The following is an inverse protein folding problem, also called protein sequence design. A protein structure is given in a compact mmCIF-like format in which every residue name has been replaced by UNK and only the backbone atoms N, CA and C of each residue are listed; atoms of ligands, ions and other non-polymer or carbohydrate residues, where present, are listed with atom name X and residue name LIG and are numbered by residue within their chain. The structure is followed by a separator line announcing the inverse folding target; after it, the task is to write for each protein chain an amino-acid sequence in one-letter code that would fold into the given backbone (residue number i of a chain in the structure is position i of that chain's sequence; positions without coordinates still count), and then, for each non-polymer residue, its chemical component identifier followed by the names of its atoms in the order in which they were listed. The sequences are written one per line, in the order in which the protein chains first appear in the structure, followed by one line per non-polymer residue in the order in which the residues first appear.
data_IF_926633588953
#
_entry.id   IF_926633588953
#
_cell.length_a   1.000
_cell.length_b   1.000
_cell.length_c   1.000
_cell.angle_alpha   90.00
_cell.angle_beta   90.00
_cell.angle_gamma   90.00
#
_symmetry.space_group_name_H-M   'P 1'
#
loop_
_entity.id
_entity.type
_entity.pdbx_description
1 polymer ?
#
# COMPACT_ATOMS: atom_id res chain seq x y z
N UNK A 1 -8.60 26.04 -36.85
CA UNK A 1 -9.15 24.88 -37.49
C UNK A 1 -7.25 24.33 -37.69
N UNK A 2 -7.22 23.31 -37.08
CA UNK A 2 -5.92 22.91 -36.84
C UNK A 2 -5.95 21.47 -37.71
N UNK A 3 -5.03 21.84 -38.95
CA UNK A 3 -4.85 21.14 -39.90
C UNK A 3 -4.07 19.73 -38.89
N UNK A 4 -4.98 18.42 -39.55
CA UNK A 4 -4.70 17.52 -39.31
C UNK A 4 -3.44 16.80 -39.75
N UNK A 5 -2.64 16.26 -39.10
CA UNK A 5 -1.14 15.52 -39.36
C UNK A 5 -1.31 13.99 -40.51
N UNK A 6 -2.34 13.49 -40.51
CA UNK A 6 -2.65 12.73 -40.80
C UNK A 6 -2.35 11.47 -42.30
N UNK A 7 -1.53 12.69 -43.21
CA UNK A 7 -0.84 12.20 -44.32
C UNK A 7 0.04 11.75 -44.26
N UNK A 8 0.99 12.81 -43.42
CA UNK A 8 2.38 12.42 -43.39
C UNK A 8 2.42 11.14 -42.45
N UNK A 9 1.26 10.85 -41.74
CA UNK A 9 1.45 9.46 -40.88
C UNK A 9 1.33 8.47 -41.54
N UNK A 10 0.36 8.58 -42.54
CA UNK A 10 0.25 7.39 -43.80
C UNK A 10 1.29 6.98 -44.68
N UNK A 11 2.21 7.95 -45.24
CA UNK A 11 3.10 7.69 -45.61
C UNK A 11 4.29 7.36 -45.27
N UNK A 12 4.93 7.30 -44.02
CA UNK A 12 5.55 6.57 -43.15
C UNK A 12 5.11 5.27 -42.59
N UNK A 13 3.74 5.22 -42.42
CA UNK A 13 3.42 3.62 -42.19
C UNK A 13 3.35 2.75 -43.49
N UNK A 14 2.85 3.66 -44.63
CA UNK A 14 2.92 2.62 -46.16
C UNK A 14 3.76 1.62 -46.10
N UNK A 15 5.14 1.68 -45.73
CA UNK A 15 5.88 -0.07 -46.19
C UNK A 15 5.38 -1.16 -44.99
N UNK A 16 4.89 -0.36 -43.66
CA UNK A 16 3.84 -1.62 -42.65
C UNK A 16 2.86 -1.96 -42.83
N UNK A 17 2.19 -1.35 -44.19
CA UNK A 17 0.93 -1.22 -43.86
C UNK A 17 0.62 -2.55 -45.75
N UNK A 18 1.09 -3.83 -44.82
CA UNK A 18 0.31 -4.77 -46.01
C UNK A 18 -0.92 -4.68 -46.05
N UNK A 19 -1.58 -5.14 -47.72
CA UNK A 19 -2.37 -5.26 -47.64
C UNK A 19 -3.29 -6.50 -47.22
N UNK A 20 -4.40 -6.47 -47.19
CA UNK A 20 -5.30 -7.61 -46.61
C UNK A 20 -5.07 -9.30 -46.87
N UNK A 21 -4.77 -9.15 -48.00
CA UNK A 21 -4.50 -10.66 -48.97
C UNK A 21 -3.17 -10.71 -48.64
N UNK A 22 -2.00 -9.94 -48.88
CA UNK A 22 -0.59 -10.56 -48.64
C UNK A 22 -0.74 -11.04 -47.17
N UNK A 23 -1.26 -10.13 -46.20
CA UNK A 23 -1.23 -10.47 -44.92
C UNK A 23 -1.77 -11.94 -44.91
N UNK A 24 -3.05 -12.23 -45.43
CA UNK A 24 -3.32 -13.23 -45.58
C UNK A 24 -2.29 -14.50 -45.92
N UNK A 25 -2.08 -14.41 -47.13
CA UNK A 25 -1.10 -14.95 -47.94
C UNK A 25 0.52 -15.65 -46.67
N UNK A 26 0.89 -14.26 -46.13
CA UNK A 26 1.71 -14.53 -45.37
C UNK A 26 1.44 -15.12 -44.01
N UNK A 27 0.46 -15.22 -43.52
CA UNK A 27 -0.30 -16.31 -42.60
C UNK A 27 -0.62 -17.57 -42.92
N UNK A 28 -0.93 -17.63 -44.07
CA UNK A 28 -0.96 -19.12 -44.74
C UNK A 28 -0.03 -19.77 -44.65
N UNK A 29 1.21 -19.14 -45.62
CA UNK A 29 3.03 -19.41 -45.08
C UNK A 29 3.05 -19.98 -44.08
N UNK A 30 2.82 -19.21 -42.98
CA UNK A 30 3.56 -19.37 -41.27
C UNK A 30 3.10 -20.50 -41.08
N UNK A 31 1.26 -20.88 -40.96
CA UNK A 31 0.44 -21.63 -40.75
C UNK A 31 1.24 -23.16 -41.26
N UNK A 32 1.18 -23.17 -42.62
CA UNK A 32 1.70 -24.31 -43.43
C UNK A 32 3.07 -24.59 -42.63
N UNK A 33 4.35 -23.71 -42.94
CA UNK A 33 5.53 -23.75 -42.06
C UNK A 33 5.36 -24.63 -40.48
N UNK A 34 4.62 -24.15 -39.52
CA UNK A 34 4.81 -24.37 -38.45
C UNK A 34 3.61 -25.93 -38.26
N UNK A 35 2.83 -26.27 -39.27
CA UNK A 35 1.98 -27.60 -39.20
C UNK A 35 2.99 -28.63 -39.63
N UNK A 36 4.48 -28.25 -40.59
CA UNK A 36 5.25 -29.00 -41.00
C UNK A 36 6.32 -29.07 -40.02
N UNK A 37 6.97 -27.99 -39.00
CA UNK A 37 7.80 -28.12 -38.01
C UNK A 37 7.22 -29.07 -36.64
N UNK A 38 5.85 -28.87 -36.60
CA UNK A 38 5.57 -29.68 -35.24
C UNK A 38 5.11 -30.97 -35.22
N UNK A 39 4.87 -31.92 -35.88
CA UNK A 39 5.10 -33.07 -36.16
C UNK A 39 3.34 -32.96 -35.51
N UNK A 40 2.22 -32.17 -35.90
CA UNK A 40 1.12 -32.79 -35.14
C UNK A 40 0.31 -33.43 -35.99
N UNK A 41 0.75 -34.81 -35.72
CA UNK A 41 0.02 -36.18 -36.39
C UNK A 41 -1.73 -36.22 -36.13
N UNK A 42 -2.36 -35.23 -35.39
CA UNK A 42 -4.27 -35.46 -35.02
C UNK A 42 -4.69 -34.38 -34.92
N UNK A 43 -3.59 -32.83 -34.29
CA UNK A 43 -4.46 -31.22 -34.02
C UNK A 43 -3.78 -30.54 -34.98
N UNK A 44 -5.09 -29.72 -35.60
CA UNK A 44 -5.09 -28.90 -36.41
C UNK A 44 -4.73 -27.92 -35.46
N UNK A 45 -3.71 -26.74 -36.10
CA UNK A 45 -3.69 -25.51 -34.78
C UNK A 45 -4.92 -24.50 -35.44
N UNK A 46 -5.58 -24.49 -33.84
CA UNK A 46 -6.78 -23.34 -34.06
C UNK A 46 -6.39 -22.02 -33.86
N UNK A 47 -7.03 -21.44 -34.48
CA UNK A 47 -6.67 -20.08 -34.06
C UNK A 47 -7.12 -19.71 -32.37
N UNK A 48 -6.20 -19.97 -31.61
CA UNK A 48 -6.80 -19.52 -30.14
C UNK A 48 -7.10 -18.13 -30.23
N UNK A 49 -8.53 -17.90 -29.42
CA UNK A 49 -8.94 -16.72 -29.18
C UNK A 49 -8.33 -15.85 -28.34
N UNK A 50 -7.80 -14.90 -28.43
CA UNK A 50 -7.19 -13.96 -27.07
C UNK A 50 -7.92 -13.80 -25.75
N UNK A 51 -8.89 -14.00 -25.97
CA UNK A 51 -10.02 -13.56 -25.02
C UNK A 51 -10.49 -14.26 -24.46
N UNK A 52 -9.85 -15.90 -24.54
CA UNK A 52 -9.88 -16.64 -23.36
C UNK A 52 -9.39 -18.06 -24.03
N UNK A 53 -8.11 -17.92 -23.27
CA UNK A 53 -7.19 -19.02 -23.49
C UNK A 53 -7.27 -20.50 -23.21
N UNK A 54 -8.02 -21.84 -23.59
CA UNK A 54 -8.20 -22.40 -23.33
C UNK A 54 -7.14 -23.48 -22.66
N UNK A 55 -7.08 -23.12 -21.14
CA UNK A 55 -6.29 -23.28 -20.28
C UNK A 55 -6.15 -24.96 -19.50
N UNK A 56 -6.91 -25.57 -20.67
CA UNK A 56 -7.45 -26.64 -19.74
C UNK A 56 -6.50 -28.01 -20.69
N UNK A 57 -5.63 -27.87 -21.75
CA UNK A 57 -4.73 -28.78 -21.95
C UNK A 57 -3.41 -28.80 -21.24
N UNK A 58 -3.32 -30.17 -20.58
CA UNK A 58 -1.95 -30.70 -19.82
C UNK A 58 -1.41 -30.60 -21.10
N UNK A 59 -0.06 -29.54 -20.12
CA UNK A 59 0.86 -29.60 -21.17
C UNK A 59 1.80 -30.75 -21.26
N UNK A 60 1.83 -31.45 -23.07
CA UNK A 60 2.82 -32.33 -23.14
C UNK A 60 3.71 -32.63 -23.01
N UNK A 61 4.68 -33.73 -22.72
CA UNK A 61 5.66 -34.10 -22.29
C UNK A 61 6.86 -33.58 -23.20
N UNK A 62 8.19 -32.82 -22.46
CA UNK A 62 8.72 -31.75 -23.06
C UNK A 62 9.71 -31.99 -24.31
N UNK A 63 9.08 -31.90 -25.96
CA UNK A 63 9.76 -31.97 -26.70
C UNK A 63 11.31 -32.23 -27.01
N UNK A 64 11.86 -33.26 -27.20
CA UNK A 64 13.59 -33.48 -26.82
C UNK A 64 13.98 -32.97 -28.10
N UNK A 65 14.39 -31.95 -27.59
CA UNK A 65 15.18 -30.85 -28.65
C UNK A 65 15.18 -29.15 -28.12
N UNK A 66 14.23 -28.92 -27.13
CA UNK A 66 14.19 -27.12 -26.61
C UNK A 66 15.44 -27.28 -25.71
N UNK A 67 16.45 -26.54 -26.02
CA UNK A 67 17.82 -25.86 -25.70
C UNK A 67 17.76 -24.40 -25.26
N UNK A 68 18.50 -24.01 -23.90
CA UNK A 68 18.50 -22.56 -23.98
C UNK A 68 17.28 -21.78 -23.23
N UNK A 69 16.94 -20.45 -23.56
CA UNK A 69 15.50 -19.36 -23.12
C UNK A 69 14.36 -20.40 -23.41
N UNK A 70 14.20 -21.09 -24.35
CA UNK A 70 13.02 -21.90 -24.49
C UNK A 70 12.37 -23.04 -23.67
N UNK A 71 13.79 -23.78 -23.15
CA UNK A 71 13.56 -24.39 -21.94
C UNK A 71 13.33 -23.96 -20.64
N UNK A 72 13.86 -23.14 -20.34
CA UNK A 72 13.71 -22.11 -19.15
C UNK A 72 12.56 -21.65 -19.09
N UNK A 73 11.63 -21.01 -19.99
CA UNK A 73 10.22 -21.04 -20.36
C UNK A 73 9.68 -21.91 -19.87
N UNK A 74 9.70 -22.99 -20.55
CA UNK A 74 8.51 -24.02 -20.32
C UNK A 74 8.75 -24.51 -19.12
N UNK A 75 10.30 -24.52 -18.75
CA UNK A 75 10.34 -25.11 -16.91
C UNK A 75 9.15 -23.95 -16.19
N UNK A 76 9.57 -22.84 -16.63
CA UNK A 76 8.75 -21.95 -15.74
C UNK A 76 7.49 -21.95 -16.06
N UNK A 77 6.68 -22.29 -17.11
CA UNK A 77 5.59 -22.43 -17.40
C UNK A 77 4.63 -24.17 -16.39
N UNK A 78 5.85 -24.66 -16.39
CA UNK A 78 5.78 -26.16 -15.75
C UNK A 78 5.21 -25.77 -14.23
N UNK A 79 6.33 -24.33 -13.50
CA UNK A 79 6.38 -24.42 -12.57
C UNK A 79 5.52 -23.66 -12.14
N UNK A 80 4.39 -22.74 -13.25
CA UNK A 80 3.54 -21.86 -12.72
C UNK A 80 2.02 -22.82 -12.84
N UNK A 81 2.11 -23.73 -13.50
CA UNK A 81 1.07 -24.29 -13.70
C UNK A 81 0.73 -25.65 -12.10
N UNK A 82 1.83 -25.96 -11.68
CA UNK A 82 2.32 -26.44 -10.41
C UNK A 82 1.51 -25.51 -9.08
N UNK A 83 2.36 -24.40 -9.02
CA UNK A 83 2.30 -23.35 -8.43
C UNK A 83 0.21 -23.21 -8.37
N UNK A 84 0.18 -23.09 -9.09
CA UNK A 84 -1.80 -22.35 -9.66
C UNK A 84 -2.57 -23.95 -9.17
N UNK A 85 -2.47 -25.05 -9.25
CA UNK A 85 -2.30 -26.59 -8.31
C UNK A 85 -2.41 -26.15 -7.13
N UNK A 86 -1.70 -25.98 -6.57
CA UNK A 86 -1.21 -26.23 -5.11
C UNK A 86 -2.14 -24.97 -4.57
N UNK A 87 -2.11 -23.49 -5.22
CA UNK A 87 -3.24 -22.33 -5.03
C UNK A 87 -4.63 -23.15 -5.02
N UNK A 88 -4.94 -23.61 -6.45
CA UNK A 88 -6.19 -24.22 -6.28
C UNK A 88 -6.96 -24.97 -5.37
N UNK A 89 -5.90 -25.77 -4.45
CA UNK A 89 -6.08 -27.13 -3.43
C UNK A 89 -6.26 -26.24 -2.25
N UNK A 90 -5.01 -25.32 -1.64
CA UNK A 90 -5.28 -24.50 -0.51
C UNK A 90 -6.35 -23.88 -0.85
N UNK A 91 -7.07 -23.14 -1.64
CA UNK A 91 -8.37 -22.88 -1.67
C UNK A 91 -9.45 -23.08 -1.31
N UNK A 92 -9.54 -24.58 -2.28
CA UNK A 92 -10.73 -25.24 -1.37
C UNK A 92 -10.53 -25.62 -0.40
N UNK A 93 -9.18 -26.58 0.17
CA UNK A 93 -9.34 -26.83 1.74
C UNK A 93 -9.57 -24.75 2.67
N UNK A 94 -8.96 -24.14 2.47
CA UNK A 94 -9.90 -22.85 3.08
C UNK A 94 -11.70 -22.46 2.94
N UNK A 95 -11.94 -22.83 1.64
CA UNK A 95 -13.09 -23.57 1.58
C UNK A 95 -13.75 -24.56 2.38
N UNK A 96 -13.35 -25.58 2.32
CA UNK A 96 -13.74 -26.27 3.27
C UNK A 96 -13.59 -25.70 4.67
N UNK A 97 -12.51 -25.38 5.24
CA UNK A 97 -12.70 -24.68 6.68
C UNK A 97 -13.11 -24.10 6.87
N UNK A 98 -13.63 -22.73 6.05
CA UNK A 98 -14.91 -22.14 6.13
C UNK A 98 -16.33 -22.62 5.91
N UNK A 99 -16.60 -23.64 5.28
CA UNK A 99 -17.26 -24.22 5.55
C UNK A 99 -18.29 -24.46 6.87
N UNK A 100 -19.18 -23.93 7.31
CA UNK A 100 -19.70 -23.60 8.64
C UNK A 100 -20.14 -25.36 8.47
N UNK A 101 -19.47 -26.76 9.37
CA UNK A 101 -20.02 -27.57 10.03
C UNK A 101 -21.94 -27.46 10.27
N UNK A 102 -22.54 -27.44 9.28
CA UNK A 102 -23.48 -28.28 10.12
C UNK A 102 -23.82 -29.23 11.19
N UNK A 103 -23.60 -28.73 12.52
CA UNK A 103 -24.26 -29.75 13.68
C UNK A 103 -24.26 -28.68 14.92
N UNK A 104 -25.89 -28.97 14.95
CA UNK A 104 -26.76 -28.36 16.21
C UNK A 104 -26.28 -27.30 17.11
N UNK A 105 -26.39 -26.10 16.85
CA UNK A 105 -27.27 -25.48 18.26
C UNK A 105 -27.37 -24.20 17.84
N UNK A 106 -28.89 -23.56 18.26
CA UNK A 106 -29.52 -22.41 18.49
C UNK A 106 -28.72 -21.95 19.00
N UNK A 107 -28.45 -20.25 18.74
CA UNK A 107 -28.65 -18.83 19.69
C UNK A 107 -27.30 -18.77 20.42
N UNK A 108 -26.39 -18.51 20.14
CA UNK A 108 -25.27 -18.32 20.78
C UNK A 108 -23.87 -17.48 19.90
N UNK A 109 -24.38 -16.80 18.80
CA UNK A 109 -23.21 -16.29 17.37
C UNK A 109 -22.56 -15.36 18.22
N UNK A 110 -23.24 -14.18 18.94
CA UNK A 110 -21.91 -13.46 19.43
C UNK A 110 -21.37 -13.88 20.67
N UNK A 111 -21.56 -15.15 21.16
CA UNK A 111 -20.73 -15.23 22.18
C UNK A 111 -19.61 -16.00 21.69
N UNK A 112 -19.37 -16.76 20.53
CA UNK A 112 -18.52 -17.39 20.61
C UNK A 112 -17.21 -17.01 19.47
N UNK A 113 -17.41 -15.97 18.98
CA UNK A 113 -16.47 -15.04 18.28
C UNK A 113 -15.16 -14.62 19.34
N UNK A 114 -15.70 -14.14 20.10
CA UNK A 114 -14.34 -13.93 21.29
C UNK A 114 -13.88 -14.81 21.90
N UNK A 115 -14.58 -15.95 21.99
CA UNK A 115 -14.13 -17.45 22.87
C UNK A 115 -13.19 -18.18 21.95
N UNK A 116 -13.38 -18.09 20.70
CA UNK A 116 -12.66 -18.65 19.58
C UNK A 116 -10.95 -17.56 19.36
N UNK A 117 -11.50 -16.36 19.02
CA UNK A 117 -10.06 -15.48 18.80
C UNK A 117 -9.46 -15.64 19.85
N UNK A 118 -9.39 -15.39 21.12
CA UNK A 118 -8.85 -15.43 22.05
C UNK A 118 -7.76 -16.81 22.01
N UNK A 119 -8.07 -18.17 22.12
CA UNK A 119 -6.83 -19.33 22.00
C UNK A 119 -6.01 -19.32 20.79
N UNK A 120 -6.74 -18.88 19.48
CA UNK A 120 -6.49 -18.74 17.73
C UNK A 120 -4.96 -17.70 18.47
N UNK A 121 -5.33 -16.26 18.97
CA UNK A 121 -4.54 -15.70 19.44
C UNK A 121 -3.36 -16.07 19.78
N UNK A 122 -3.44 -16.86 21.25
CA UNK A 122 -2.54 -17.19 21.92
C UNK A 122 -1.66 -18.75 21.21
N UNK A 123 -2.36 -19.35 20.23
CA UNK A 123 -1.74 -20.36 19.29
C UNK A 123 -0.58 -19.35 18.60
N UNK A 124 -0.70 -18.66 17.97
CA UNK A 124 -0.29 -17.81 16.83
C UNK A 124 0.96 -17.03 17.22
N UNK A 125 0.19 -16.85 19.05
CA UNK A 125 1.88 -16.46 19.64
C UNK A 125 2.91 -17.67 20.05
N UNK A 126 2.36 -18.41 20.85
CA UNK A 126 2.99 -19.69 20.34
C UNK A 126 3.85 -20.41 19.42
N UNK A 127 3.20 -20.09 18.54
CA UNK A 127 3.48 -20.47 17.28
C UNK A 127 4.97 -19.58 16.91
N UNK A 128 4.80 -18.17 17.18
CA UNK A 128 5.91 -16.97 16.85
C UNK A 128 6.56 -16.91 17.58
N UNK A 129 6.37 -17.59 19.02
CA UNK A 129 7.39 -18.08 20.28
C UNK A 129 8.46 -18.89 19.59
N UNK A 130 7.47 -20.10 19.27
CA UNK A 130 8.43 -21.31 18.41
C UNK A 130 9.30 -21.69 16.96
N UNK A 131 8.92 -20.52 16.05
CA UNK A 131 9.42 -20.01 15.20
C UNK A 131 10.94 -18.83 15.68
N UNK A 132 10.80 -18.35 16.59
CA UNK A 132 12.24 -17.69 17.14
C UNK A 132 12.96 -18.53 16.97
N UNK A 133 12.73 -19.49 18.16
CA UNK A 133 13.31 -20.41 18.72
C UNK A 133 13.99 -21.59 17.67
N UNK A 134 13.01 -21.68 16.65
CA UNK A 134 13.13 -22.60 15.67
C UNK A 134 14.70 -21.96 14.95
N UNK A 135 14.34 -20.77 14.47
CA UNK A 135 15.60 -19.73 13.96
C UNK A 135 16.73 -19.49 14.86
N UNK A 136 16.53 -19.27 16.12
CA UNK A 136 17.72 -19.27 16.68
C UNK A 136 18.51 -20.40 16.81
N UNK A 137 17.64 -21.51 17.04
CA UNK A 137 18.36 -22.86 17.00
C UNK A 137 18.85 -23.18 14.98
N UNK A 138 18.47 -22.83 14.81
CA UNK A 138 18.56 -22.80 13.16
C UNK A 138 20.30 -22.19 13.21
N UNK A 139 20.18 -20.88 13.00
CA UNK A 139 21.26 -20.51 13.83
C UNK A 139 22.60 -20.67 14.50
N UNK A 140 22.36 -21.54 15.12
CA UNK A 140 23.43 -22.20 15.75
C UNK A 140 23.75 -23.46 15.26
N UNK A 141 22.46 -24.13 14.39
CA UNK A 141 23.34 -25.55 14.06
C UNK A 141 23.47 -24.94 12.36
N UNK A 142 23.44 -24.41 11.44
CA UNK A 142 24.17 -23.89 10.15
C UNK A 142 25.38 -23.98 10.52
N UNK A 143 26.33 -23.80 11.44
CA UNK A 143 27.61 -23.49 12.06
C UNK A 143 28.04 -24.49 12.32
N UNK A 144 28.28 -25.46 11.59
CA UNK A 144 29.13 -26.49 12.08
C UNK A 144 30.75 -26.39 12.72
N UNK A 145 30.65 -26.03 13.88
CA UNK A 145 31.76 -25.70 14.78
C UNK A 145 31.54 -26.31 16.07
N UNK A 146 31.74 -27.54 15.93
CA UNK A 146 31.76 -28.21 17.46
C UNK A 146 32.23 -27.06 18.70
N UNK A 147 31.55 -27.25 19.82
CA UNK A 147 31.81 -26.53 20.60
C UNK A 147 32.95 -27.36 21.26
N UNK A 148 34.39 -27.02 21.63
CA UNK A 148 35.78 -27.15 22.45
C UNK A 148 35.06 -26.42 23.32
N UNK A 149 34.37 -26.97 24.47
CA UNK A 149 34.46 -27.33 25.69
C UNK A 149 34.53 -25.71 26.46
N UNK A 150 34.05 -24.60 25.84
CA UNK A 150 33.78 -23.45 26.25
C UNK A 150 31.46 -23.52 26.97
N UNK A 151 31.51 -23.35 27.79
CA UNK A 151 29.89 -23.43 28.09
C UNK A 151 28.95 -22.81 27.23
N UNK A 152 28.16 -23.93 26.97
CA UNK A 152 27.29 -23.31 25.94
C UNK A 152 26.48 -22.09 25.93
N UNK A 153 26.27 -21.45 27.21
CA UNK A 153 25.37 -20.40 27.74
C UNK A 153 26.89 -19.13 27.55
N UNK A 154 28.07 -18.94 27.14
CA UNK A 154 28.72 -17.81 26.91
C UNK A 154 28.39 -17.50 25.43
N UNK A 155 28.43 -19.20 24.89
CA UNK A 155 28.01 -19.05 22.92
C UNK A 155 27.25 -18.52 22.74
N UNK A 156 25.90 -18.78 23.40
CA UNK A 156 24.62 -18.20 23.06
C UNK A 156 24.88 -16.95 23.76
N UNK A 157 25.41 -16.61 24.70
CA UNK A 157 25.29 -15.02 25.25
C UNK A 157 26.11 -14.09 23.97
N UNK A 158 27.29 -14.48 23.71
CA UNK A 158 27.68 -14.02 22.60
C UNK A 158 26.98 -13.82 20.99
N UNK A 159 26.08 -14.61 20.77
CA UNK A 159 25.49 -14.61 19.56
C UNK A 159 24.20 -14.05 19.69
N UNK A 160 23.21 -14.63 20.38
CA UNK A 160 21.85 -13.94 20.66
C UNK A 160 22.23 -12.37 21.46
N UNK A 161 22.73 -12.02 21.66
CA UNK A 161 22.97 -11.03 23.04
C UNK A 161 22.58 -10.82 23.95
N UNK A 162 23.19 -10.20 24.74
CA UNK A 162 22.71 -9.44 26.41
C UNK A 162 21.61 -9.85 26.69
N UNK A 163 20.65 -11.38 27.35
CA UNK A 163 19.67 -11.22 27.65
C UNK A 163 18.95 -9.33 28.60
N UNK A 164 18.18 -8.79 28.14
CA UNK A 164 18.34 -7.28 29.34
C UNK A 164 17.74 -7.78 30.34
N UNK A 165 19.09 -7.07 31.10
CA UNK A 165 18.33 -7.41 32.54
C UNK A 165 17.08 -6.88 33.22
N UNK A 166 16.24 -7.94 33.86
CA UNK A 166 14.88 -7.73 34.51
C UNK A 166 14.96 -6.72 35.38
N UNK A 167 14.28 -5.76 35.50
CA UNK A 167 15.15 -4.87 36.59
C UNK A 167 14.37 -5.39 37.69
N UNK A 168 15.40 -5.42 39.16
CA UNK A 168 15.52 -6.73 40.30
C UNK A 168 14.67 -6.36 41.30
N UNK A 169 13.45 -6.24 41.22
CA UNK A 169 12.11 -5.91 41.69
C UNK A 169 11.95 -5.73 43.12
N UNK A 170 13.21 -5.85 43.90
CA UNK A 170 13.90 -6.47 45.22
C UNK A 170 14.04 -5.80 46.43
N UNK A 171 13.99 -4.42 45.77
CA UNK A 171 15.08 -3.46 47.09
C UNK A 171 13.85 -1.84 47.33
N UNK A 172 12.66 -1.86 45.99
CA UNK A 172 11.70 -0.78 46.23
C UNK A 172 10.50 -1.27 46.81
N UNK A 173 10.33 -2.16 47.50
CA UNK A 173 9.32 -2.98 48.16
C UNK A 173 8.18 -2.28 49.03
N UNK A 174 9.01 -1.18 49.87
CA UNK A 174 8.70 -1.75 51.17
C UNK A 174 7.57 -0.16 51.31
N UNK A 175 8.25 1.21 50.37
CA UNK A 175 7.66 2.56 50.36
C UNK A 175 6.37 2.18 49.03
N UNK A 176 6.85 1.56 48.29
CA UNK A 176 5.73 1.73 47.00
C UNK A 176 4.47 0.83 47.09
N UNK A 177 4.66 -0.45 47.32
CA UNK A 177 3.69 -1.50 47.97
C UNK A 177 2.26 -0.93 48.74
N UNK A 178 2.36 -0.34 49.89
CA UNK A 178 1.68 0.05 50.51
C UNK A 178 0.81 1.48 49.84
N UNK A 179 1.20 2.24 48.41
CA UNK A 179 0.40 3.27 48.29
C UNK A 179 -0.29 2.34 46.77
N UNK A 180 0.77 1.37 46.38
CA UNK A 180 0.53 0.67 44.96
C UNK A 180 -0.93 -0.01 45.47
N UNK A 181 -1.01 -0.22 46.36
CA UNK A 181 -2.22 -1.45 47.08
C UNK A 181 -3.57 -0.51 47.41
N UNK A 182 -3.16 0.89 47.88
CA UNK A 182 -3.95 1.92 48.06
C UNK A 182 -4.54 2.43 46.72
N UNK A 183 -3.40 2.72 45.80
CA UNK A 183 -4.36 2.91 44.43
C UNK A 183 -4.84 1.88 43.63
N UNK A 184 -4.39 0.29 44.30
CA UNK A 184 -5.32 -0.63 43.78
C UNK A 184 -6.32 -0.62 44.35
N UNK A 185 -6.45 -0.70 45.24
CA UNK A 185 -8.32 -0.56 45.94
C UNK A 185 -8.39 1.07 45.70
N UNK A 186 -8.61 2.10 45.00
CA UNK A 186 -9.26 3.35 44.65
C UNK A 186 -9.52 2.77 42.85
N UNK A 187 -8.30 1.97 42.27
CA UNK A 187 -8.81 1.82 41.41
C UNK A 187 -10.04 0.31 41.25
N UNK A 188 -9.84 -0.64 41.79
CA UNK A 188 -11.04 -1.40 42.38
C UNK A 188 -12.43 -1.01 42.77
N UNK A 189 -12.49 0.06 43.24
CA UNK A 189 -13.36 1.09 43.65
C UNK A 189 -14.24 1.77 42.89
N UNK A 190 -13.25 2.69 42.14
CA UNK A 190 -14.06 3.30 40.32
C UNK A 190 -14.23 2.04 39.33
N UNK A 191 -13.79 0.92 39.56
CA UNK A 191 -14.20 -0.09 38.43
C UNK A 191 -15.57 -0.74 39.25
N UNK A 192 -15.66 -0.75 40.57
CA UNK A 192 -17.15 -0.87 41.38
C UNK A 192 -17.97 -0.21 41.14
N UNK A 193 -17.81 1.32 41.28
CA UNK A 193 -18.21 2.71 41.10
C UNK A 193 -19.00 2.93 39.23
N UNK A 194 -17.81 2.44 38.39
CA UNK A 194 -18.44 2.24 37.39
C UNK A 194 -19.24 1.43 36.83
N UNK A 195 -19.10 0.05 37.28
CA UNK A 195 -19.43 -1.55 37.30
C UNK A 195 -21.07 -0.94 37.77
N UNK A 196 -21.34 -0.44 39.15
CA UNK A 196 -22.49 0.38 40.16
C UNK A 196 -23.61 0.93 38.69
N UNK A 197 -22.62 1.87 38.28
CA UNK A 197 -23.11 2.72 37.09
C UNK A 197 -23.92 2.24 35.77
N UNK A 198 -23.41 1.14 35.38
CA UNK A 198 -23.38 0.36 34.32
C UNK A 198 -24.73 -0.55 34.67
N UNK A 199 -24.97 -1.43 35.93
CA UNK A 199 -25.47 -1.76 36.21
C UNK A 199 -27.05 -1.35 37.04
N UNK A 200 -27.09 -0.06 37.45
CA UNK A 200 -28.08 1.03 37.83
C UNK A 200 -29.06 1.20 36.96
N UNK A 201 -28.51 0.97 35.18
CA UNK A 201 -29.67 1.08 34.45
C UNK A 201 -30.20 -0.19 34.06
N UNK A 202 -29.53 -1.25 34.43
CA UNK A 202 -30.13 -2.64 34.05
C UNK A 202 -31.52 -3.01 35.89
N UNK A 203 -30.84 -2.21 36.74
CA UNK A 203 -32.13 -2.96 37.67
C UNK A 203 -33.41 -1.86 37.40
N UNK A 204 -33.22 -0.64 37.57
CA UNK A 204 -34.54 0.46 36.86
C UNK A 204 -35.36 -0.10 35.71
N UNK A 205 -34.40 -0.80 34.53
CA UNK A 205 -35.17 -0.93 33.70
C UNK A 205 -35.82 -2.67 33.67
N UNK A 206 -36.00 -3.50 34.82
CA UNK A 206 -35.89 -4.85 35.32
C UNK A 206 -37.34 -4.54 35.63
N UNK A 207 -38.34 -3.53 35.98
CA UNK A 207 -39.34 -3.39 36.60
C UNK A 207 -40.59 -2.84 34.95
N UNK A 208 -40.19 -2.75 34.06
CA UNK A 208 -40.98 -2.27 33.05
C UNK A 208 -41.07 -3.35 31.88
N UNK A 209 -41.46 -4.37 32.05
CA UNK A 209 -42.30 -5.03 31.04
C UNK A 209 -41.08 -4.94 29.43
N UNK A 210 -41.14 -6.33 29.34
CA UNK A 210 -41.11 -7.15 28.09
C UNK A 210 -40.29 -6.43 26.87
N UNK A 211 -39.79 -7.54 26.21
CA UNK A 211 -38.77 -7.47 24.65
C UNK A 211 -37.44 -6.64 24.99
N UNK A 212 -36.62 -7.23 25.46
CA UNK A 212 -35.24 -6.93 25.50
C UNK A 212 -35.17 -6.60 23.56
N UNK A 213 -34.87 -5.67 22.90
CA UNK A 213 -34.48 -5.11 21.62
C UNK A 213 -32.91 -5.05 22.18
N UNK A 214 -32.25 -5.27 22.19
CA UNK A 214 -30.45 -5.50 22.10
C UNK A 214 -29.99 -5.06 21.02
N UNK A 215 -30.13 -3.30 20.89
CA UNK A 215 -29.31 -2.62 20.01
C UNK A 215 -27.94 -2.77 20.02
N UNK A 216 -27.20 -3.34 19.29
CA UNK A 216 -25.81 -4.05 19.29
C UNK A 216 -25.29 -2.31 19.04
N UNK A 217 -25.89 -1.80 18.59
CA UNK A 217 -25.11 -0.12 18.30
C UNK A 217 -24.53 0.20 19.44
N UNK A 218 -25.80 0.33 20.71
CA UNK A 218 -25.92 1.24 21.72
C UNK A 218 -24.88 0.92 22.20
N UNK A 219 -24.51 -0.55 22.19
CA UNK A 219 -23.51 -1.29 23.25
C UNK A 219 -21.94 -1.44 22.29
N UNK A 220 -22.01 -1.16 21.66
CA UNK A 220 -20.85 -0.72 20.49
C UNK A 220 -20.46 0.74 20.73
N UNK A 221 -21.46 1.58 21.19
CA UNK A 221 -21.45 3.10 20.87
C UNK A 221 -20.60 3.53 22.36
N UNK A 222 -21.32 2.36 24.00
CA UNK A 222 -21.12 2.39 25.31
C UNK A 222 -19.55 1.95 25.16
N UNK A 223 -19.02 0.78 24.42
CA UNK A 223 -17.37 -0.09 24.36
C UNK A 223 -16.74 1.01 23.54
N UNK A 224 -17.18 1.75 23.19
CA UNK A 224 -16.08 2.81 22.08
C UNK A 224 -15.90 4.18 23.19
N UNK A 225 -17.23 4.27 23.69
CA UNK A 225 -17.00 5.73 24.77
C UNK A 225 -16.17 5.39 25.91
N UNK A 226 -16.51 4.00 26.46
CA UNK A 226 -15.36 3.39 27.61
C UNK A 226 -14.45 3.54 26.80
N UNK A 227 -13.64 2.62 26.01
CA UNK A 227 -12.26 2.89 25.40
C UNK A 227 -11.53 4.09 24.88
N UNK A 228 -12.30 5.32 24.47
CA UNK A 228 -11.78 6.16 24.46
C UNK A 228 -11.83 6.94 25.66
N UNK A 229 -12.55 6.53 26.81
CA UNK A 229 -12.18 7.03 28.53
C UNK A 229 -11.03 6.56 29.35
N UNK A 230 -10.87 5.19 28.47
CA UNK A 230 -9.44 4.47 28.81
C UNK A 230 -8.06 4.98 27.97
N UNK A 231 -8.50 5.16 26.95
CA UNK A 231 -7.62 5.66 25.97
C UNK A 231 -7.03 7.67 26.96
N UNK A 232 -8.38 8.24 27.21
CA UNK A 232 -7.68 9.78 27.26
C UNK A 232 -6.97 9.61 29.22
N UNK A 233 -7.82 8.17 30.13
CA UNK A 233 -6.67 8.31 31.18
C UNK A 233 -5.85 8.07 30.94
N UNK A 234 -5.26 7.14 29.83
CA UNK A 234 -3.78 6.27 30.24
C UNK A 234 -3.22 7.42 29.57
N UNK A 235 -3.47 8.24 28.53
CA UNK A 235 -2.71 9.46 27.87
C UNK A 235 -2.46 10.57 29.36
N UNK A 236 -3.72 10.84 30.12
CA UNK A 236 -3.42 11.81 31.24
C UNK A 236 -2.60 10.78 32.20
N UNK A 237 -2.89 9.80 32.25
CA UNK A 237 -1.63 9.02 33.24
C UNK A 237 -0.20 9.27 32.60
N UNK A 238 0.31 9.11 31.02
CA UNK A 238 1.21 9.08 30.36
C UNK A 238 1.64 10.83 30.57
N UNK A 239 0.70 11.42 30.49
CA UNK A 239 1.36 13.19 30.62
C UNK A 239 1.80 13.44 32.13
N UNK A 240 1.37 12.90 33.07
CA UNK A 240 1.77 12.91 34.98
C UNK A 240 2.87 12.34 35.09
N UNK A 241 2.96 10.92 34.72
CA UNK A 241 4.11 10.25 34.53
C UNK A 241 5.41 10.92 34.04
N UNK A 242 5.43 11.50 32.81
CA UNK A 242 6.35 12.89 32.11
C UNK A 242 6.82 13.62 32.50
N UNK A 243 5.62 14.74 33.64
CA UNK A 243 6.33 15.40 34.30
C UNK A 243 6.90 15.64 35.42
N UNK A 244 6.46 14.49 36.78
CA UNK A 244 6.72 13.69 37.50
C UNK A 244 8.42 13.36 37.08
N UNK A 245 8.79 12.94 35.95
CA UNK A 245 10.21 12.04 35.47
C UNK A 245 10.93 13.65 34.85
N UNK A 246 10.50 14.75 34.27
CA UNK A 246 10.90 16.07 33.97
C UNK A 246 11.51 16.71 35.61
N UNK A 247 10.47 16.69 36.40
CA UNK A 247 11.09 17.34 37.80
C UNK A 247 11.88 16.77 38.59
N UNK A 248 12.88 16.15 38.34
CA UNK A 248 13.48 15.02 38.87
C UNK A 248 14.96 15.48 38.33
N UNK A 249 15.29 15.86 37.22
CA UNK A 249 16.80 15.75 36.67
C UNK A 249 17.01 17.07 36.52
N UNK A 250 18.36 17.71 37.54
CA UNK A 250 19.73 18.17 37.78
C UNK A 250 19.83 18.63 36.57
N UNK A 251 20.03 19.79 35.74
CA UNK A 251 21.19 19.84 35.04
C UNK A 251 22.42 19.62 35.07
N UNK A 252 23.14 18.23 34.87
CA UNK A 252 24.48 18.48 34.23
C UNK A 252 24.99 19.17 33.65
N UNK A 253 26.12 20.01 32.96
CA UNK A 253 26.81 20.72 32.26
C UNK A 253 27.70 19.62 31.71
N UNK A 254 27.48 20.03 30.17
CA UNK A 254 28.53 19.55 28.99
C UNK A 254 29.60 18.47 28.92
N UNK A 255 29.27 17.81 27.75
CA UNK A 255 30.74 17.99 27.29
C UNK A 255 30.24 17.75 25.18
N UNK A 256 30.68 18.15 24.17
CA UNK A 256 30.18 18.72 22.88
C UNK A 256 30.89 17.02 22.08
N UNK A 257 30.58 16.81 21.08
CA UNK A 257 31.00 16.07 20.00
C UNK A 257 29.43 16.44 19.18
N UNK A 258 29.91 16.73 17.77
CA UNK A 258 29.22 17.27 16.35
C UNK A 258 28.86 16.16 15.85
N UNK A 259 27.33 16.25 15.61
CA UNK A 259 26.66 15.07 14.74
C UNK A 259 25.06 15.77 14.51
N UNK A 260 24.99 16.64 13.68
CA UNK A 260 23.52 17.44 13.05
C UNK A 260 22.48 16.60 13.68
N UNK A 261 21.79 17.38 14.82
CA UNK A 261 20.58 17.46 14.39
C UNK A 261 20.03 18.72 15.53
N UNK A 262 20.29 19.74 14.99
CA UNK A 262 19.33 20.65 16.05
C UNK A 262 18.37 20.75 16.28
N UNK A 263 17.42 20.91 17.01
CA UNK A 263 16.26 21.19 17.54
C UNK A 263 16.00 22.77 16.71
N UNK A 264 15.55 22.94 15.51
CA UNK A 264 15.73 24.40 15.48
C UNK A 264 14.47 25.38 16.14
N UNK A 265 15.58 26.13 17.55
CA UNK A 265 14.74 26.94 18.45
C UNK A 265 13.92 27.81 17.27
N UNK A 266 12.57 27.74 17.32
CA UNK A 266 11.55 28.55 16.64
C UNK A 266 11.90 29.77 17.81
N UNK A 267 11.78 30.61 16.72
CA UNK A 267 12.77 31.45 17.90
C UNK A 267 10.81 32.17 18.68
N UNK A 268 10.98 32.79 19.61
CA UNK A 268 9.11 32.96 20.33
C UNK A 268 8.89 34.56 19.46
N UNK A 269 10.17 35.06 18.90
CA UNK A 269 9.55 36.41 17.74
C UNK A 269 8.99 35.40 16.61
N UNK A 270 9.37 34.16 15.92
CA UNK A 270 8.69 33.38 15.06
C UNK A 270 7.24 32.96 15.16
N UNK A 271 6.95 32.36 16.45
CA UNK A 271 5.97 31.87 17.04
C UNK A 271 4.68 33.52 16.96
N UNK A 272 5.50 34.52 17.45
CA UNK A 272 4.67 35.81 17.44
C UNK A 272 4.00 36.07 16.15
N UNK A 273 4.83 36.14 15.17
CA UNK A 273 4.56 36.54 14.06
C UNK A 273 3.30 35.61 13.71
N UNK A 274 3.77 34.51 13.65
CA UNK A 274 2.66 32.99 12.45
C UNK A 274 1.50 33.44 13.90
N UNK A 275 1.58 33.49 14.78
CA UNK A 275 -0.09 34.06 15.82
C UNK A 275 -0.55 35.40 15.89
N UNK A 276 -0.12 36.25 15.05
CA UNK A 276 -0.63 37.63 14.18
C UNK A 276 -1.01 37.31 13.01
N UNK A 277 0.11 36.67 11.99
CA UNK A 277 -0.73 36.25 10.99
C UNK A 277 -2.24 35.59 11.20
N UNK A 278 -1.81 34.68 12.16
CA UNK A 278 -3.45 33.80 12.63
C UNK A 278 -4.61 35.20 12.58
N UNK A 279 -3.94 35.90 13.88
CA UNK A 279 -5.02 37.20 14.33
C UNK A 279 -5.69 37.61 13.48
N UNK A 280 -4.51 38.12 12.20
CA UNK A 280 -4.87 39.17 11.19
C UNK A 280 -6.06 38.33 10.12
N UNK A 281 -5.76 36.83 10.14
CA UNK A 281 -6.63 35.88 9.15
C UNK A 281 -7.89 35.96 9.61
N UNK A 282 -8.12 35.15 11.11
CA UNK A 282 -9.01 35.27 12.44
C UNK A 282 -10.55 36.98 12.31
N UNK A 283 -9.01 37.73 11.95
CA UNK A 283 -10.00 39.27 12.00
C UNK A 283 -10.49 39.27 10.71
N UNK A 284 -9.73 39.28 9.47
CA UNK A 284 -10.33 39.32 8.42
C UNK A 284 -11.63 37.96 7.82
N UNK A 285 -11.81 36.95 8.58
CA UNK A 285 -12.71 35.46 8.80
C UNK A 285 -13.69 36.73 9.39
N UNK A 286 -13.62 36.72 10.58
CA UNK A 286 -14.87 37.60 11.37
C UNK A 286 -15.57 38.82 10.45
N UNK A 287 -14.55 40.03 9.99
CA UNK A 287 -14.95 40.58 9.19
C UNK A 287 -16.31 40.53 7.97
N UNK A 288 -15.28 39.07 7.16
CA UNK A 288 -16.44 38.38 6.37
C UNK A 288 -17.69 38.26 6.53
N UNK A 289 -17.35 37.72 7.89
CA UNK A 289 -18.92 37.32 8.26
C UNK A 289 -19.24 38.45 8.91
N UNK A 290 -19.49 39.69 9.51
CA UNK A 290 -19.82 40.65 9.59
C UNK A 290 -20.17 41.46 8.54
N UNK A 291 -19.65 41.15 7.51
CA UNK A 291 -19.76 41.58 6.34
C UNK A 291 -20.29 41.05 5.05
N UNK A 292 -20.39 39.97 5.56
CA UNK A 292 -21.57 38.73 4.96
C UNK A 292 -22.88 39.68 4.71
N UNK A 293 -23.58 39.73 3.50
CA UNK A 293 -24.95 40.61 3.45
C UNK A 293 -25.18 39.14 3.59
N UNK A 294 -26.32 39.46 5.00
CA UNK A 294 -27.38 38.18 5.35
C UNK A 294 -28.41 38.77 4.41
N UNK A 295 -27.85 37.48 3.57
CA UNK A 295 -29.22 37.10 1.99
C UNK A 295 -30.07 36.65 2.89
N UNK A 296 -31.13 37.31 3.46
CA UNK A 296 -32.41 37.24 3.26
C UNK A 296 -32.99 36.73 2.01
N UNK A 297 -32.95 35.15 1.88
CA UNK A 297 -33.16 34.74 0.53
C UNK A 297 -34.99 35.12 0.40
N UNK A 298 -34.35 36.45 -0.61
CA UNK A 298 -35.65 36.57 -0.92
C UNK A 298 -35.67 35.88 -2.73
N UNK A 299 -36.31 34.78 -2.55
CA UNK A 299 -36.71 34.15 -3.68
C UNK A 299 -37.56 34.84 -4.98
N UNK A 300 -36.46 35.82 -5.85
CA UNK A 300 -37.16 35.90 -6.86
C UNK A 300 -36.47 35.48 -7.70
N UNK A 301 -37.31 34.78 -8.51
CA UNK A 301 -37.17 34.28 -9.69
C UNK A 301 -37.02 35.32 -10.63
N UNK A 302 -36.35 35.00 -11.85
CA UNK A 302 -36.08 35.89 -12.99
C UNK A 302 -37.23 35.61 -13.58
N UNK A 303 -37.90 36.56 -13.67
CA UNK A 303 -38.76 36.33 -15.00
C UNK A 303 -38.92 37.50 -15.55
N UNK A 304 -38.11 37.54 -16.99
CA UNK A 304 -38.34 38.78 -18.14
C UNK A 304 -39.92 39.05 -18.28
N UNK A 305 -40.06 40.11 -18.39
CA UNK A 305 -40.71 41.00 -19.06
C UNK A 305 -42.12 40.46 -19.87
N UNK A 306 -43.28 40.61 -20.02
CA UNK A 306 -44.23 40.32 -20.90
C UNK A 306 -45.71 40.30 -20.39
N UNK A 307 -46.34 40.97 -20.26
CA UNK A 307 -47.97 41.53 -20.20
C UNK A 307 -49.19 40.91 -19.67
N UNK A 308 -50.03 41.65 -18.98
CA UNK A 308 -51.18 41.36 -18.24
C UNK A 308 -52.66 40.35 -18.25
N UNK A 309 -52.78 39.85 -17.73
CA UNK A 309 -54.71 39.65 -17.32
C UNK A 309 -54.72 39.65 -16.21
N UNK A 310 -56.20 40.16 -15.16
CA UNK A 310 -55.88 39.81 -13.93
C UNK A 310 -57.33 39.24 -13.45
N UNK A 311 -56.65 38.63 -12.56
CA UNK A 311 -57.34 37.86 -11.28
C UNK A 311 -57.06 37.92 -9.62
N UNK A 312 -58.45 38.45 -9.07
CA UNK A 312 -57.75 39.23 -7.91
C UNK A 312 -57.20 38.42 -6.97
N UNK A 313 -56.05 39.34 -6.40
CA UNK A 313 -55.85 38.53 -4.68
C UNK A 313 -56.76 38.52 -3.65
N UNK A 314 -56.86 37.47 -3.70
CA UNK A 314 -57.33 36.73 -2.39
C UNK A 314 -56.01 35.89 -1.82
N UNK A 315 -55.83 37.26 -0.74
CA UNK A 315 -54.91 36.53 0.68
C UNK A 315 -55.20 35.30 1.28
N UNK A 316 -55.19 34.37 0.81
CA UNK A 316 -54.46 32.97 1.56
C UNK A 316 -53.42 33.89 2.04
N UNK A 317 -53.40 33.28 3.24
CA UNK A 317 -51.77 32.53 4.12
C UNK A 317 -52.00 31.06 3.81
N UNK A 318 -51.99 30.05 2.74
CA UNK A 318 -51.55 28.90 2.45
C UNK A 318 -50.24 28.57 3.11
N UNK A 319 -50.76 28.61 4.63
CA UNK A 319 -49.64 27.62 5.06
C UNK A 319 -49.46 26.30 4.38
N UNK A 320 -47.96 26.05 3.57
CA UNK A 320 -47.96 24.90 3.13
C UNK A 320 -48.06 24.14 3.42
N UNK A 321 -49.81 23.38 3.12
CA UNK A 321 -50.06 21.68 3.78
C UNK A 321 -49.56 21.19 3.53
N UNK A 322 -48.93 20.15 4.63
CA UNK A 322 -48.03 18.57 4.53
C UNK A 322 -48.54 18.13 3.19
N UNK A 323 -49.58 18.07 3.16
CA UNK A 323 -50.19 17.40 1.31
C UNK A 323 -49.32 17.83 0.17
N UNK A 324 -48.62 19.13 0.08
CA UNK A 324 -47.84 19.95 -0.90
C UNK A 324 -46.28 19.31 -0.74
N UNK A 325 -45.80 19.18 0.09
CA UNK A 325 -44.64 18.91 0.38
C UNK A 325 -44.36 17.45 0.53
N UNK A 326 -45.21 16.74 0.93
CA UNK A 326 -45.61 15.25 0.95
C UNK A 326 -44.81 14.40 -0.75
N UNK A 327 -45.10 15.05 -1.88
CA UNK A 327 -44.63 13.85 -3.06
C UNK A 327 -43.43 14.68 -3.29
N UNK A 328 -42.91 15.47 -2.78
CA UNK A 328 -41.51 15.97 -3.05
C UNK A 328 -40.14 15.21 -1.93
N UNK A 329 -40.63 15.03 -0.94
CA UNK A 329 -39.89 13.55 0.25
C UNK A 329 -38.97 12.94 -0.31
N UNK A 330 -39.85 12.13 -1.37
CA UNK A 330 -38.80 10.96 -1.93
C UNK A 330 -37.90 11.60 -2.63
N UNK A 331 -38.18 12.51 -3.83
CA UNK A 331 -37.10 12.84 -4.59
C UNK A 331 -35.99 13.26 -3.43
N UNK A 332 -36.52 13.89 -2.44
CA UNK A 332 -35.54 14.58 -1.39
C UNK A 332 -34.49 13.77 -0.63
N UNK A 333 -35.35 13.03 -0.36
CA UNK A 333 -34.67 11.38 0.21
C UNK A 333 -33.82 10.58 -0.68
N UNK A 334 -34.11 10.16 -1.97
CA UNK A 334 -32.78 9.80 -3.12
C UNK A 334 -31.72 10.46 -3.41
N UNK A 335 -32.22 12.03 -3.75
CA UNK A 335 -31.21 13.31 -3.88
C UNK A 335 -30.26 13.05 -2.71
N UNK A 336 -30.34 13.15 -1.47
CA UNK A 336 -29.92 12.94 -0.08
C UNK A 336 -28.81 11.73 -0.38
N UNK A 337 -29.35 10.28 -0.58
CA UNK A 337 -29.02 9.36 -0.59
C UNK A 337 -27.84 9.46 -1.45
N UNK A 338 -28.00 9.71 -2.87
CA UNK A 338 -27.44 9.67 -3.82
C UNK A 338 -26.09 10.38 -3.31
N UNK A 339 -26.29 11.60 -2.66
CA UNK A 339 -24.86 12.48 -2.47
C UNK A 339 -23.84 12.05 -1.61
N UNK A 340 -24.51 10.88 -0.32
CA UNK A 340 -23.97 10.55 0.56
C UNK A 340 -23.15 8.97 -0.20
N UNK A 341 -24.35 8.80 -1.00
CA UNK A 341 -22.78 7.69 -2.28
C UNK A 341 -22.01 8.39 -2.78
N UNK A 342 -22.11 9.62 -3.62
CA UNK A 342 -20.93 10.19 -3.98
C UNK A 342 -19.75 10.45 -3.51
N UNK A 343 -20.26 11.61 -2.29
CA UNK A 343 -19.19 11.80 -1.47
C UNK A 343 -18.27 10.11 -0.35
N UNK A 344 -19.12 8.91 -0.40
CA UNK A 344 -18.45 7.47 0.06
C UNK A 344 -17.70 7.64 -1.58
N UNK A 345 -17.91 7.34 -2.70
CA UNK A 345 -17.37 7.34 -3.55
C UNK A 345 -15.49 8.38 -4.08
N UNK A 346 -16.40 9.77 -3.45
CA UNK A 346 -15.14 10.29 -3.79
C UNK A 346 -14.29 10.28 -2.84
N UNK A 347 -14.77 9.62 -1.63
CA UNK A 347 -13.80 9.47 -0.08
C UNK A 347 -12.90 8.01 -0.76
N UNK A 348 -13.53 6.86 -1.05
CA UNK A 348 -12.72 5.80 -1.34
C UNK A 348 -11.52 6.04 -2.75
N UNK A 349 -11.81 7.01 -4.09
CA UNK A 349 -10.70 7.42 -5.18
C UNK A 349 -10.33 7.96 -4.51
N UNK A 350 -9.92 8.86 -3.27
CA UNK A 350 -8.79 9.79 -2.53
C UNK A 350 -8.08 9.15 -1.79
N UNK A 351 -8.51 7.60 -1.40
CA UNK A 351 -7.78 6.45 -0.84
C UNK A 351 -7.14 5.93 -2.08
N UNK A 352 -7.60 5.57 -2.78
CA UNK A 352 -7.21 4.83 -3.87
C UNK A 352 -6.05 5.25 -4.48
N UNK A 353 -5.79 6.55 -4.17
CA UNK A 353 -5.16 7.65 -5.30
C UNK A 353 -4.01 7.62 -4.29
N UNK A 354 -4.29 8.07 -2.72
CA UNK A 354 -3.08 7.88 -2.01
C UNK A 354 -2.46 6.71 -1.69
N UNK A 355 -3.06 5.80 -1.91
CA UNK A 355 -2.28 4.32 -1.74
C UNK A 355 -1.59 4.25 -2.56
N UNK A 356 -1.69 4.55 -4.38
CA UNK A 356 -1.36 4.46 -5.21
C UNK A 356 0.10 5.26 -5.36
N UNK A 357 -0.25 6.51 -4.46
CA UNK A 357 0.74 7.47 -4.91
C UNK A 357 1.73 7.01 -3.62
N UNK A 358 1.51 6.35 -2.81
CA UNK A 358 2.57 5.41 -1.63
C UNK A 358 3.15 4.08 -2.40
N UNK A 359 2.81 3.58 -3.58
CA UNK A 359 2.84 2.39 -3.77
C UNK A 359 4.36 2.71 -5.12
N UNK A 360 3.83 4.03 -5.90
CA UNK A 360 4.52 4.98 -6.73
C UNK A 360 5.86 5.10 -6.01
N UNK A 361 5.94 6.30 -4.62
CA UNK A 361 6.98 6.33 -3.95
C UNK A 361 7.35 5.24 -3.59
N UNK A 362 7.58 4.04 -2.81
CA UNK A 362 8.04 3.21 -2.75
C UNK A 362 9.12 2.16 -3.72
N UNK A 363 8.32 2.51 -5.13
CA UNK A 363 9.03 1.81 -5.97
C UNK A 363 9.76 2.27 -6.45
N UNK A 364 10.02 3.99 -6.22
CA UNK A 364 11.24 4.50 -7.13
C UNK A 364 12.01 5.10 -6.13
N UNK A 365 11.71 4.63 -4.98
CA UNK A 365 12.74 4.27 -3.64
C UNK A 365 13.60 3.13 -3.60
N UNK A 366 12.73 2.19 -4.14
CA UNK A 366 13.28 0.88 -3.87
C UNK A 366 14.15 1.17 -5.74
N UNK A 367 13.89 1.47 -6.74
CA UNK A 367 14.62 1.82 -8.27
C UNK A 367 15.60 2.41 -8.40
N UNK A 368 15.74 3.28 -7.00
CA UNK A 368 16.51 4.50 -6.65
C UNK A 368 17.86 3.14 -5.93
N UNK A 369 17.35 2.85 -5.05
CA UNK A 369 18.37 2.03 -4.35
C UNK A 369 19.07 0.55 -4.95
N UNK A 370 18.07 0.05 -6.13
CA UNK A 370 18.96 -1.24 -6.71
C UNK A 370 20.02 -0.73 -8.09
N UNK A 371 19.42 1.05 -8.40
CA UNK A 371 19.80 1.73 -9.27
C UNK A 371 21.40 1.65 -9.03
N UNK A 372 22.65 1.44 -9.88
CA UNK A 372 23.90 1.42 -9.72
C UNK A 372 23.97 2.91 -10.43
N UNK A 373 23.11 3.66 -11.01
CA UNK A 373 23.61 4.57 -11.85
C UNK A 373 23.26 6.27 -10.87
N UNK A 374 22.10 6.19 -9.58
CA UNK A 374 21.77 7.15 -9.02
C UNK A 374 22.04 6.50 -7.78
N UNK A 375 22.42 7.99 -7.04
CA UNK A 375 22.80 7.81 -5.44
C UNK A 375 21.92 7.24 -4.62
N UNK A 376 21.69 6.25 -3.42
CA UNK A 376 20.53 5.60 -2.60
C UNK A 376 19.29 7.54 -2.10
N UNK A 377 18.44 6.96 -2.17
CA UNK A 377 17.83 8.54 -1.55
C UNK A 377 17.19 9.58 -2.79
N UNK A 378 17.88 9.19 -4.25
CA UNK A 378 17.71 10.29 -4.91
C UNK A 378 16.09 10.58 -5.42
N UNK A 379 15.46 10.77 -4.62
CA UNK A 379 13.59 11.16 -4.95
C UNK A 379 13.48 11.84 -5.85
N UNK A 380 14.26 12.93 -6.47
CA UNK A 380 13.99 14.10 -7.35
C UNK A 380 14.05 14.11 -8.94
N UNK A 381 13.08 13.62 -9.49
CA UNK A 381 13.50 13.37 -11.21
C UNK A 381 14.69 14.27 -11.89
N UNK A 382 15.49 15.57 -11.09
CA UNK A 382 16.27 16.04 -11.17
C UNK A 382 17.60 15.44 -11.35
N UNK A 383 17.65 14.77 -10.00
CA UNK A 383 18.77 13.46 -9.80
C UNK A 383 18.80 12.28 -10.50
N UNK A 384 17.67 11.80 -10.96
CA UNK A 384 17.88 10.52 -12.08
C UNK A 384 17.70 11.31 -13.60
N UNK A 385 17.62 12.43 -13.85
CA UNK A 385 18.29 13.16 -15.21
C UNK A 385 19.63 13.80 -15.26
N UNK A 386 20.31 14.24 -14.48
CA UNK A 386 21.76 14.20 -13.72
C UNK A 386 22.49 12.64 -14.10
N UNK A 387 21.93 12.10 -13.00
CA UNK A 387 22.76 10.55 -13.89
C UNK A 387 22.79 9.99 -14.61
N UNK A 388 21.41 10.05 -15.21
CA UNK A 388 21.54 9.54 -16.89
C UNK A 388 22.08 10.35 -17.36
N UNK A 389 22.26 11.59 -17.69
CA UNK A 389 23.24 12.38 -18.59
C UNK A 389 24.32 12.09 -18.03
N UNK A 390 25.14 11.66 -17.18
CA UNK A 390 26.08 11.16 -16.86
C UNK A 390 26.69 9.92 -17.08
N UNK A 391 25.79 9.30 -17.13
CA UNK A 391 25.90 7.83 -17.65
C UNK A 391 25.78 7.44 -19.05
N UNK A 392 25.28 8.61 -19.74
CA UNK A 392 24.92 8.92 -21.01
C UNK A 392 26.74 9.36 -21.55
N UNK A 393 27.08 10.09 -21.07
CA UNK A 393 28.40 10.72 -21.39
C UNK A 393 29.49 10.20 -21.49
N UNK A 394 29.24 8.90 -20.10
CA UNK A 394 30.73 7.67 -19.78
C UNK A 394 30.18 6.77 -20.59
N UNK A 395 28.75 6.43 -21.22
CA UNK A 395 28.72 5.47 -22.43
C UNK A 395 29.56 6.40 -23.91
N UNK A 396 29.30 7.07 -24.23
CA UNK A 396 29.22 8.06 -25.38
C UNK A 396 31.13 8.47 -25.48
N UNK A 397 32.00 8.32 -23.98
CA UNK A 397 33.28 8.56 -24.53
C UNK A 397 33.71 7.06 -24.17
N UNK A 398 33.44 6.10 -23.59
CA UNK A 398 33.47 4.21 -24.19
C UNK A 398 33.69 4.23 -25.69
N UNK A 399 32.09 4.24 -26.33
CA UNK A 399 32.02 3.91 -27.44
C UNK A 399 33.36 4.99 -28.14
N UNK A 400 33.44 6.41 -28.26
CA UNK A 400 34.68 7.45 -28.72
C UNK A 400 35.84 6.47 -29.08
N UNK A 401 36.52 5.84 -27.62
CA UNK A 401 37.43 5.29 -27.10
C UNK A 401 37.66 4.20 -28.18
N UNK A 402 36.41 3.06 -27.84
CA UNK A 402 36.42 1.75 -29.21
C UNK A 402 36.37 1.62 -30.70
N UNK A 403 35.70 3.23 -30.99
CA UNK A 403 35.70 3.54 -32.68
C UNK A 403 36.88 4.02 -32.74
N UNK A 404 37.88 4.64 -31.83
CA UNK A 404 38.94 5.62 -32.30
C UNK A 404 40.09 3.80 -32.42
N UNK A 405 40.18 2.90 -31.23
CA UNK A 405 40.55 1.55 -31.25
C UNK A 405 40.29 0.89 -32.44
N UNK A 406 38.88 0.79 -33.05
CA UNK A 406 38.88 0.08 -33.95
C UNK A 406 39.52 0.93 -35.53
N UNK A 407 39.30 1.72 -35.83
CA UNK A 407 39.96 2.91 -36.45
C UNK A 407 41.54 2.84 -36.69
N UNK A 408 42.15 2.69 -35.67
CA UNK A 408 43.46 2.20 -35.34
C UNK A 408 43.94 1.00 -36.19
N UNK A 409 43.02 -0.38 -35.65
CA UNK A 409 43.19 -1.64 -35.95
C UNK A 409 43.02 -2.00 -37.63
N UNK A 410 41.76 -0.85 -37.92
CA UNK A 410 41.63 -1.08 -39.46
C UNK A 410 43.25 -0.44 -40.31
N UNK A 411 43.21 0.75 -39.81
CA UNK A 411 44.97 1.80 -40.16
C UNK A 411 45.60 0.47 -40.47
N UNK A 412 46.09 -0.13 -38.87
CA UNK A 412 47.15 -1.12 -38.92
C UNK A 412 46.89 -1.99 -40.09
N UNK A 413 45.72 -3.03 -40.47
CA UNK A 413 45.46 -4.09 -41.26
C UNK A 413 45.41 -3.56 -42.92
N UNK A 414 44.70 -2.43 -42.87
CA UNK A 414 45.78 -1.76 -44.74
C UNK A 414 46.77 -1.68 -44.73
N UNK A 415 47.20 -0.90 -43.66
CA UNK A 415 48.82 -1.02 -43.72
C UNK A 415 49.77 -2.48 -44.41
N UNK A 416 48.97 -3.33 -43.40
CA UNK A 416 49.58 -5.14 -43.77
C UNK A 416 49.30 -5.22 -44.80
N UNK A 417 47.82 -5.17 -45.36
CA UNK A 417 47.33 -5.41 -46.88
C UNK A 417 48.15 -4.96 -47.99
N UNK A 418 48.84 -3.38 -47.77
CA UNK A 418 49.43 -2.53 -48.39
C UNK A 418 50.99 -3.17 -48.75
N UNK A 419 51.44 -4.07 -47.22
CA UNK A 419 53.12 -4.25 -47.69
C UNK A 419 52.50 -6.06 -48.61
N UNK A 420 51.89 -6.65 -47.97
CA UNK A 420 51.44 -7.92 -48.80
C UNK A 420 51.44 -7.42 -50.49
N UNK A 421 50.70 -6.74 -50.79
CA UNK A 421 50.00 -6.08 -52.30
C UNK A 421 51.76 -5.28 -53.19
N UNK A 422 52.30 -4.91 -52.23
CA UNK A 422 53.59 -4.55 -52.51
C UNK A 422 55.14 -5.57 -52.88
N UNK A 423 54.64 -6.66 -52.37
CA UNK A 423 55.90 -7.70 -52.62
C UNK A 423 56.11 -7.95 -53.56
N UNK A 424 57.17 -8.28 -54.16
CA UNK A 424 57.44 -8.26 -55.87
C UNK A 424 56.82 -9.63 -56.11
N UNK A 425 55.84 -10.30 -57.39
CA UNK A 425 55.79 -10.96 -57.66
C UNK A 425 56.50 -12.50 -57.25
N UNK A 426 57.38 -12.61 -57.31
CA UNK A 426 58.50 -13.62 -57.29
C UNK A 426 57.71 -15.12 -56.33
N UNK A 427 57.10 -14.87 -55.22
CA UNK A 427 56.63 -16.16 -54.41
C UNK A 427 54.84 -16.43 -55.01
N UNK A 428 54.48 -15.56 -55.78
CA UNK A 428 52.84 -16.01 -56.08
C UNK A 428 53.25 -17.35 -56.96
N UNK A 429 54.18 -18.28 -57.99
CA UNK A 429 54.79 -18.73 -58.62
C UNK A 429 54.93 -20.44 -58.24
N UNK A 430 54.31 -20.67 -56.64
CA UNK A 430 54.67 -21.82 -56.51
C UNK A 430 53.83 -22.25 -55.69
N UNK A 431 52.40 -22.33 -56.32
CA UNK A 431 51.44 -23.19 -56.31
C UNK A 431 50.38 -23.61 -57.68
N UNK A 432 51.06 -24.18 -58.77
CA UNK A 432 50.59 -25.21 -59.49
C UNK A 432 51.20 -26.54 -59.29
#
# INVERSE_FOLDING_TARGET
MLDCPVPAIGEALSPYIRSRQEVSEIRGSLHTYLEKNLNLDEEHLESSNLIAPSLTSSLPDAPAGLSGVRKAYWNALKAHQEAQAKYALLKAEIQELSRPQNASNTVSETRSIHQDVLPVLRQREKQRKLHIIQRALSAVTEDDTAPTNVAMDEFVRSRAGEMPMLPNVNSTRHGYMEDADARMLELKKAILTAKHIIDSPRSDNDQTNGTFHHHPHAELQALQETRNMLITWIEEQLTTIGDAQAANEKPVESLAVNGEDAPIPVSKDEIGQIYEQYLAARRKLLQGLQHAPQHDFDVSADRVNGRPSPVPRTNERSGATAATILPYIQPLLDLQRSEAALAQQATSSKKQLESAEAETDRLIHRLADESHLVHPGALTGKDWQKASSTARQSTDKVIEDRLRAGDQAVQLARGTLQTINGLPQVVRGTAS
#
